data_IF_200543876063
#
_entry.id   IF_200543876063
#
_cell.length_a   1.000
_cell.length_b   1.000
_cell.length_c   1.000
_cell.angle_alpha   90.00
_cell.angle_beta   90.00
_cell.angle_gamma   90.00
#
_symmetry.space_group_name_H-M   'P 1'
#
loop_
_entity.id
_entity.type
_entity.pdbx_description
1 polymer ?
#
# COMPACT_ATOMS: atom_id res chain seq x y z
N UNK A 1 -13.40 3.23 -5.84
CA UNK A 1 -13.57 2.44 -7.28
C UNK A 1 -15.30 2.90 -7.70
N UNK A 2 -15.64 2.66 -8.75
CA UNK A 2 -16.63 3.00 -9.35
C UNK A 2 -17.75 1.89 -8.66
N UNK A 3 -19.08 2.69 -9.12
CA UNK A 3 -20.47 1.74 -8.98
C UNK A 3 -20.17 0.49 -9.32
N UNK A 4 -20.63 -0.86 -8.83
CA UNK A 4 -20.67 -1.68 -9.72
C UNK A 4 -19.08 -2.56 -9.45
N UNK A 5 -17.82 -2.29 -8.48
CA UNK A 5 -16.76 -2.97 -8.45
C UNK A 5 -17.19 -3.55 -7.42
N UNK A 6 -16.17 -4.90 -7.26
CA UNK A 6 -16.46 -6.31 -6.21
C UNK A 6 -15.27 -6.52 -6.18
N UNK A 7 -15.49 -7.95 -4.98
CA UNK A 7 -14.12 -8.43 -5.07
C UNK A 7 -13.69 -9.60 -6.35
N UNK A 8 -14.54 -9.94 -6.78
CA UNK A 8 -14.51 -10.54 -8.40
C UNK A 8 -13.91 -9.67 -9.07
N UNK A 9 -13.95 -8.47 -9.22
CA UNK A 9 -13.42 -7.25 -9.92
C UNK A 9 -11.68 -7.27 -9.96
N UNK A 10 -11.55 -7.19 -8.45
CA UNK A 10 -10.33 -6.84 -7.97
C UNK A 10 -9.22 -8.51 -8.47
N UNK A 11 -10.25 -9.91 -8.21
CA UNK A 11 -9.57 -10.71 -8.66
C UNK A 11 -9.47 -11.12 -9.97
N UNK A 12 -9.96 -10.57 -10.94
CA UNK A 12 -9.56 -10.29 -12.19
C UNK A 12 -8.57 -9.52 -12.38
N UNK A 13 -8.51 -8.62 -12.09
CA UNK A 13 -7.41 -7.08 -12.22
C UNK A 13 -5.70 -7.62 -11.69
N UNK A 14 -6.20 -9.22 -10.85
CA UNK A 14 -5.02 -9.53 -10.34
C UNK A 14 -4.37 -10.91 -11.49
N UNK A 15 -5.19 -11.24 -12.31
CA UNK A 15 -4.78 -12.48 -13.55
C UNK A 15 -3.75 -12.00 -14.04
N UNK A 16 -2.91 -12.72 -13.98
CA UNK A 16 -1.38 -12.58 -14.62
C UNK A 16 -1.69 -12.89 -16.08
N UNK A 17 -1.18 -12.35 -17.30
CA UNK A 17 -1.05 -12.26 -18.78
C UNK A 17 -0.32 -13.46 -18.92
N UNK A 18 -0.60 -14.22 -19.00
CA UNK A 18 0.60 -15.26 -20.45
C UNK A 18 1.07 -15.47 -19.74
N UNK A 19 1.47 -15.69 -18.37
CA UNK A 19 2.31 -16.21 -17.54
C UNK A 19 3.65 -15.27 -17.59
N UNK A 20 4.08 -14.03 -17.79
CA UNK A 20 4.43 -12.71 -18.09
C UNK A 20 4.64 -11.55 -17.64
N UNK A 21 3.23 -11.34 -17.09
CA UNK A 21 2.53 -10.15 -16.91
C UNK A 21 1.76 -10.24 -16.03
N UNK A 22 2.17 -9.49 -14.92
CA UNK A 22 1.81 -10.16 -13.41
C UNK A 22 1.28 -8.24 -12.53
N UNK A 23 0.40 -7.88 -11.81
CA UNK A 23 -0.52 -7.62 -11.47
C UNK A 23 -0.67 -6.95 -9.60
N UNK A 24 -0.13 -6.08 -9.15
CA UNK A 24 0.16 -6.20 -7.87
C UNK A 24 -0.35 -4.67 -7.48
N UNK A 25 -0.54 -3.81 -6.29
CA UNK A 25 -1.37 -2.93 -5.76
C UNK A 25 -2.78 -3.23 -5.28
N UNK A 26 -3.18 -1.99 -4.52
CA UNK A 26 -4.05 -2.48 -2.90
C UNK A 26 -5.34 -2.62 -4.00
N UNK A 27 -5.57 -2.38 -5.32
CA UNK A 27 -6.63 -2.03 -6.17
C UNK A 27 -7.15 -4.24 -6.49
N UNK A 28 -5.59 -4.72 -6.54
CA UNK A 28 -5.94 -6.26 -6.84
C UNK A 28 -5.88 -6.79 -5.69
N UNK A 29 -5.80 -6.50 -3.73
CA UNK A 29 -5.76 -7.01 -2.77
C UNK A 29 -7.58 -7.51 -2.63
N UNK A 30 -8.08 -8.68 -2.33
CA UNK A 30 -9.45 -8.48 -2.12
C UNK A 30 -9.60 -9.09 -0.40
N UNK A 31 -8.96 -8.77 0.00
CA UNK A 31 -9.49 -8.93 2.01
C UNK A 31 -9.00 -7.30 2.58
N UNK A 32 -7.83 -6.73 2.11
CA UNK A 32 -7.89 -5.41 2.67
C UNK A 32 -7.37 -4.32 1.60
N UNK A 33 -8.63 -3.86 0.68
CA UNK A 33 -8.46 -2.88 -0.56
C UNK A 33 -8.47 -1.51 0.02
N UNK A 34 -7.70 -0.47 -0.50
CA UNK A 34 -7.64 0.87 -0.56
C UNK A 34 -6.57 0.66 0.93
N UNK A 35 -6.23 0.00 1.42
CA UNK A 35 -5.02 -0.01 2.56
C UNK A 35 -3.69 -0.57 2.14
N UNK A 36 -2.68 -0.09 2.90
CA UNK A 36 -1.03 0.31 2.66
C UNK A 36 -0.36 -1.71 2.69
N UNK A 37 -1.30 -2.28 3.64
CA UNK A 37 -1.15 -3.60 3.85
C UNK A 37 -1.22 -4.09 2.96
N UNK A 38 -2.52 -3.77 2.29
CA UNK A 38 -3.21 -4.56 1.17
C UNK A 38 -2.42 -4.64 0.04
N UNK A 39 -1.76 -3.53 -0.51
CA UNK A 39 -0.77 -3.02 -1.25
C UNK A 39 0.54 -4.16 -0.92
N UNK A 40 0.91 -4.52 -0.03
CA UNK A 40 2.63 -5.22 0.46
C UNK A 40 2.31 -6.28 -0.30
N UNK A 41 0.81 -7.12 0.31
CA UNK A 41 0.27 -8.43 0.13
C UNK A 41 -0.02 -8.78 -1.20
N UNK A 42 -0.25 -7.82 -1.85
CA UNK A 42 -0.59 -7.68 -3.39
C UNK A 42 1.03 -8.14 -4.13
N UNK A 43 1.59 -7.42 -3.47
CA UNK A 43 3.12 -7.28 -4.05
C UNK A 43 3.70 -8.76 -3.68
N UNK A 44 3.81 -8.90 -2.30
CA UNK A 44 4.16 -10.62 -2.34
C UNK A 44 3.78 -11.68 -3.04
N UNK A 45 2.33 -11.94 -3.28
CA UNK A 45 1.10 -12.21 -3.97
C UNK A 45 1.73 -12.69 -5.27
N UNK A 46 2.08 -11.36 -6.27
CA UNK A 46 2.34 -11.27 -7.12
C UNK A 46 4.02 -12.03 -7.57
N UNK A 47 5.05 -11.39 -6.39
CA UNK A 47 6.13 -12.57 -6.76
C UNK A 47 6.49 -13.48 -6.40
N UNK A 48 5.22 -14.30 -5.56
CA UNK A 48 4.94 -15.85 -5.41
C UNK A 48 4.53 -16.67 -6.79
N UNK A 49 3.49 -15.76 -7.69
CA UNK A 49 2.87 -16.10 -9.02
C UNK A 49 4.27 -15.74 -10.46
N UNK A 50 5.12 -14.99 -9.53
CA UNK A 50 5.97 -15.01 -10.69
C UNK A 50 7.21 -16.09 -10.22
N UNK A 51 7.73 -16.39 -9.38
CA UNK A 51 8.14 -17.61 -8.95
C UNK A 51 7.56 -18.74 -9.47
N UNK A 52 6.64 -18.91 -9.13
CA UNK A 52 5.84 -20.24 -9.75
C UNK A 52 5.91 -20.48 -11.17
N UNK A 53 5.51 -19.70 -11.91
CA UNK A 53 5.74 -19.50 -13.42
C UNK A 53 7.04 -19.58 -14.16
N UNK A 54 8.62 -19.85 -12.81
CA UNK A 54 9.77 -20.31 -13.31
C UNK A 54 10.59 -19.94 -14.55
N UNK A 55 10.03 -18.21 -14.94
CA UNK A 55 10.71 -18.23 -16.18
C UNK A 55 11.89 -17.33 -16.18
N UNK A 56 12.71 -17.67 -17.07
CA UNK A 56 14.28 -17.26 -16.97
C UNK A 56 14.08 -15.69 -17.21
N UNK A 57 14.90 -15.14 -16.84
CA UNK A 57 15.65 -14.20 -17.05
C UNK A 57 15.59 -12.63 -15.97
N UNK A 58 15.67 -11.75 -16.01
CA UNK A 58 15.66 -10.17 -15.51
C UNK A 58 14.22 -10.11 -15.11
N UNK A 59 13.27 -9.50 -13.80
CA UNK A 59 12.12 -9.26 -13.35
C UNK A 59 12.19 -7.77 -13.55
N UNK A 60 11.08 -6.78 -14.23
CA UNK A 60 10.96 -5.85 -13.92
C UNK A 60 10.17 -5.14 -13.67
N UNK A 61 10.13 -4.57 -12.07
CA UNK A 61 8.81 -4.36 -11.59
C UNK A 61 8.45 -2.74 -11.68
N UNK A 62 7.51 -2.26 -12.34
CA UNK A 62 7.08 -0.35 -12.69
C UNK A 62 6.27 -0.39 -11.59
N UNK A 63 6.72 0.90 -11.26
CA UNK A 63 6.32 1.60 -9.74
C UNK A 63 6.94 1.15 -8.40
N UNK A 64 7.84 1.77 -8.03
CA UNK A 64 8.56 1.95 -6.78
C UNK A 64 7.58 2.19 -5.42
N UNK A 65 6.18 1.95 -5.67
CA UNK A 65 5.21 2.36 -4.79
C UNK A 65 4.89 0.98 -3.22
N UNK A 66 4.28 0.75 -2.53
CA UNK A 66 4.65 -0.49 -1.13
C UNK A 66 4.23 -1.88 -2.03
N UNK A 67 3.25 -1.87 -3.13
CA UNK A 67 3.48 -3.24 -3.66
C UNK A 67 4.34 -3.30 -4.52
N UNK A 68 5.11 -2.71 -5.46
CA UNK A 68 6.40 -3.02 -6.20
C UNK A 68 7.33 -3.60 -5.62
N UNK A 69 7.69 -2.27 -4.43
CA UNK A 69 8.72 -2.35 -3.79
C UNK A 69 8.88 -3.96 -2.80
N UNK A 70 7.49 -4.37 -2.19
CA UNK A 70 6.85 -5.51 -1.34
C UNK A 70 7.64 -6.66 -2.46
N UNK A 71 7.34 -6.71 -4.03
CA UNK A 71 7.22 -7.73 -4.93
C UNK A 71 8.67 -7.74 -5.05
N UNK A 72 9.83 -6.60 -5.08
CA UNK A 72 10.62 -6.73 -5.69
C UNK A 72 11.21 -7.13 -4.31
N UNK A 73 11.42 -7.09 -3.00
CA UNK A 73 11.74 -7.40 -1.98
C UNK A 73 11.34 -9.09 -1.79
N UNK A 74 10.94 -9.49 -1.90
CA UNK A 74 10.41 -11.00 -1.99
C UNK A 74 11.62 -11.68 -3.28
N UNK A 75 11.25 -11.29 -4.73
CA UNK A 75 11.80 -11.47 -5.47
C UNK A 75 13.27 -11.65 -5.55
N UNK A 76 13.75 -10.66 -4.52
CA UNK A 76 15.19 -10.83 -4.35
C UNK A 76 15.65 -11.73 -3.43
N UNK A 77 14.41 -12.15 -2.47
CA UNK A 77 15.11 -12.51 -1.27
C UNK A 77 14.63 -14.32 -1.72
N UNK A 78 14.19 -14.52 -3.34
CA UNK A 78 14.05 -15.89 -3.74
C UNK A 78 15.56 -15.69 -4.86
N UNK A 79 16.39 -14.47 -5.26
CA UNK A 79 17.30 -15.31 -5.54
C UNK A 79 17.42 -14.55 -7.26
N UNK A 80 16.20 -13.67 -7.18
CA UNK A 80 16.03 -12.85 -8.62
C UNK A 80 16.88 -12.16 -9.01
N UNK A 81 17.16 -11.81 -10.64
CA UNK A 81 17.50 -10.14 -10.84
C UNK A 81 16.48 -9.58 -10.84
N UNK A 82 16.27 -8.54 -10.20
CA UNK A 82 15.00 -7.23 -10.34
C UNK A 82 15.46 -6.18 -10.45
N UNK A 83 14.97 -5.78 -11.45
CA UNK A 83 14.97 -3.69 -11.77
C UNK A 83 13.72 -3.38 -11.34
N UNK A 84 13.83 -2.30 -10.78
CA UNK A 84 12.88 -1.30 -10.40
C UNK A 84 12.63 -0.11 -11.09
N UNK A 85 11.84 0.29 -11.60
CA UNK A 85 11.58 1.51 -12.47
C UNK A 85 10.69 1.86 -12.01
N UNK A 86 10.53 3.40 -11.67
CA UNK A 86 9.80 4.17 -10.97
C UNK A 86 9.97 5.78 -11.90
N UNK A 87 8.59 6.50 -12.25
CA UNK A 87 8.69 7.49 -13.20
C UNK A 87 8.51 8.75 -12.22
N UNK A 88 8.84 8.65 -10.92
CA UNK A 88 9.17 9.87 -9.87
C UNK A 88 10.42 9.77 -9.42
N UNK A 89 10.87 10.87 -9.30
CA UNK A 89 11.95 10.96 -8.13
C UNK A 89 12.37 10.55 -6.67
N UNK A 90 11.37 9.99 -6.39
CA UNK A 90 10.58 9.34 -5.31
C UNK A 90 10.37 7.98 -5.17
N UNK A 91 10.57 7.21 -4.57
CA UNK A 91 9.67 6.03 -4.00
C UNK A 91 8.55 5.99 -3.28
N UNK A 92 8.04 5.11 -2.79
CA UNK A 92 6.52 4.96 -1.86
C UNK A 92 5.46 5.19 -2.68
N UNK A 93 5.36 5.63 -3.50
CA UNK A 93 4.12 5.76 -4.28
C UNK A 93 3.09 6.44 -3.47
N UNK A 94 1.56 6.24 -2.97
CA UNK A 94 0.48 6.98 -2.03
C UNK A 94 1.30 7.11 -0.73
N UNK A 95 2.49 6.43 -0.06
CA UNK A 95 2.86 6.48 1.07
C UNK A 95 3.98 7.36 0.64
N UNK A 96 3.69 8.67 1.25
CA UNK A 96 4.74 9.84 1.17
C UNK A 96 4.55 10.72 2.68
N UNK A 97 5.81 11.12 3.20
CA UNK A 97 5.56 11.93 3.72
C UNK A 97 6.80 13.65 3.59
N UNK A 98 6.58 14.86 3.77
CA UNK A 98 6.79 15.58 3.44
C UNK A 98 6.91 16.82 4.91
N UNK A 99 7.60 17.82 4.84
CA UNK A 99 7.54 19.03 5.97
C UNK A 99 6.80 19.95 5.78
N UNK A 100 5.83 20.34 6.77
CA UNK A 100 4.83 21.51 6.54
C UNK A 100 5.24 22.07 7.77
N UNK A 101 5.66 23.54 7.73
CA UNK A 101 5.79 24.18 9.11
C UNK A 101 6.97 23.68 9.85
N UNK A 102 7.69 22.93 9.07
CA UNK A 102 9.11 22.36 10.25
C UNK A 102 8.71 20.64 10.48
N UNK A 103 7.73 20.87 10.44
CA UNK A 103 7.14 19.27 11.17
C UNK A 103 6.82 18.23 10.16
N UNK A 104 7.05 17.38 10.22
CA UNK A 104 7.05 15.55 9.58
C UNK A 104 5.20 16.04 9.31
N UNK A 105 4.94 15.98 7.92
CA UNK A 105 3.61 15.23 7.67
C UNK A 105 3.71 14.31 6.55
N UNK A 106 2.15 13.02 6.86
CA UNK A 106 2.50 12.31 6.11
C UNK A 106 1.03 12.53 5.17
N UNK A 107 1.26 12.79 3.74
CA UNK A 107 0.72 13.25 2.69
C UNK A 107 -0.53 12.01 1.96
N UNK A 108 -0.29 10.98 2.82
CA UNK A 108 -0.83 9.56 2.14
C UNK A 108 -1.35 8.86 3.57
N UNK A 109 -0.79 7.39 2.88
CA UNK A 109 -1.19 6.15 4.22
C UNK A 109 -0.30 6.50 5.27
N UNK A 110 -1.08 7.13 6.39
CA UNK A 110 -0.79 7.20 7.61
C UNK A 110 -1.14 6.24 8.51
N UNK A 111 -2.22 6.01 8.91
CA UNK A 111 -3.02 5.07 9.58
C UNK A 111 -2.58 3.77 9.61
N UNK A 112 -2.41 2.77 10.64
CA UNK A 112 -2.14 1.26 10.60
C UNK A 112 -3.65 0.78 11.20
N UNK A 113 -4.32 0.48 9.84
CA UNK A 113 -5.74 -0.19 10.20
C UNK A 113 -5.76 -1.72 10.51
N UNK A 114 -6.14 -1.64 12.02
CA UNK A 114 -5.75 -2.93 13.01
C UNK A 114 -4.40 -3.48 13.34
N UNK A 115 -4.35 -3.59 14.39
CA UNK A 115 -2.46 -4.38 14.50
C UNK A 115 -2.56 -5.54 14.16
N UNK A 116 -3.54 -6.23 14.70
CA UNK A 116 -3.91 -8.25 14.60
C UNK A 116 -3.53 -8.53 13.47
N UNK A 117 -2.88 -9.10 12.72
CA UNK A 117 -1.99 -10.02 11.67
C UNK A 117 -1.82 -8.99 10.31
N UNK A 118 -1.02 -7.87 11.12
CA UNK A 118 -1.30 -6.57 10.08
C UNK A 118 0.22 -6.59 9.85
N UNK A 119 0.66 -7.22 9.03
CA UNK A 119 2.63 -7.16 8.35
C UNK A 119 3.27 -5.49 8.76
N UNK A 120 2.77 -4.87 8.42
CA UNK A 120 2.94 -3.30 8.81
C UNK A 120 3.11 -3.18 10.64
N UNK A 121 2.38 -3.79 11.28
CA UNK A 121 2.73 -3.50 12.49
C UNK A 121 3.71 -4.14 13.14
N UNK A 122 4.25 -5.43 11.96
CA UNK A 122 5.59 -6.20 12.74
C UNK A 122 6.65 -5.23 12.06
N UNK A 123 6.66 -5.04 10.88
CA UNK A 123 7.88 -4.02 10.18
C UNK A 123 7.74 -2.63 11.07
N UNK A 124 7.03 -2.32 11.83
CA UNK A 124 7.14 -0.73 12.53
C UNK A 124 7.79 -1.74 13.69
N UNK A 125 7.47 -2.60 14.60
CA UNK A 125 8.14 -3.16 15.64
C UNK A 125 9.63 -3.32 15.39
N UNK A 126 10.02 -4.18 14.22
CA UNK A 126 11.45 -4.26 13.83
C UNK A 126 12.10 -3.18 13.73
N UNK A 127 11.86 -1.71 12.98
CA UNK A 127 12.42 -0.81 12.70
C UNK A 127 12.43 0.12 13.88
N UNK A 128 12.26 -0.12 15.58
CA UNK A 128 11.51 0.61 16.46
C UNK A 128 10.80 1.95 16.44
N UNK A 129 9.77 1.75 15.77
CA UNK A 129 8.71 3.02 15.29
C UNK A 129 7.46 2.58 16.65
N UNK A 130 7.42 4.03 17.14
CA UNK A 130 6.56 4.21 18.23
C UNK A 130 5.16 4.61 17.05
N UNK A 131 4.34 3.58 17.59
CA UNK A 131 2.77 3.95 16.89
C UNK A 131 1.92 4.88 18.48
N UNK A 132 1.27 5.60 17.78
CA UNK A 132 -0.03 6.53 18.26
C UNK A 132 -1.02 5.93 18.17
N UNK A 133 -1.65 5.78 19.27
CA UNK A 133 -3.59 5.31 19.05
C UNK A 133 -4.08 6.76 18.55
N UNK A 134 -4.65 6.54 18.07
CA UNK A 134 -5.57 7.55 16.87
C UNK A 134 -7.17 7.64 18.19
N UNK A 135 -7.43 8.16 18.61
CA UNK A 135 -8.89 8.28 19.28
C UNK A 135 -9.49 8.98 18.25
N UNK A 136 -10.70 8.54 18.02
CA UNK A 136 -11.86 9.21 16.96
C UNK A 136 -12.78 9.83 17.92
N UNK A 137 -13.08 9.57 18.92
CA UNK A 137 -13.68 10.49 19.76
C UNK A 137 -13.47 11.97 19.80
N UNK A 138 -12.11 11.85 19.91
CA UNK A 138 -11.65 13.14 20.40
C UNK A 138 -11.01 13.68 19.53
N UNK A 139 -12.30 14.36 18.04
CA UNK A 139 -11.82 15.20 17.15
C UNK A 139 -12.29 16.28 17.22
N UNK A 140 -11.49 17.60 16.12
CA UNK A 140 -12.25 18.39 16.34
C UNK A 140 -12.96 18.17 15.06
N UNK A 141 -13.77 19.10 14.95
CA UNK A 141 -14.62 19.35 13.32
C UNK A 141 -14.02 20.98 12.87
N UNK A 142 -14.18 21.18 11.91
CA UNK A 142 -14.13 23.03 11.12
C UNK A 142 -14.81 23.06 10.12
N UNK A 143 -15.55 24.11 9.65
CA UNK A 143 -15.55 24.60 8.71
C UNK A 143 -14.81 25.06 7.72
N UNK A 144 -15.33 25.56 6.78
CA UNK A 144 -14.13 26.06 5.05
C UNK A 144 -13.38 26.96 5.73
N UNK A 145 -14.13 27.93 6.69
CA UNK A 145 -13.50 29.31 7.37
C UNK A 145 -12.68 28.60 8.71
N UNK A 146 -12.94 27.58 8.87
CA UNK A 146 -11.52 27.07 10.19
C UNK A 146 -12.32 27.64 11.54
N UNK A 147 -14.23 27.75 11.94
CA UNK A 147 -14.81 27.87 12.52
C UNK A 147 -14.90 26.64 13.30
N UNK A 148 -15.13 26.43 14.19
CA UNK A 148 -15.30 24.75 15.30
C UNK A 148 -16.89 24.32 14.50
N UNK A 149 -17.10 23.06 14.27
CA UNK A 149 -18.61 22.78 14.11
C UNK A 149 -19.24 21.43 14.91
N UNK A 150 -19.76 21.32 15.30
CA UNK A 150 -20.74 20.17 16.20
C UNK A 150 -20.83 19.03 15.19
N UNK A 151 -20.47 17.46 15.36
CA UNK A 151 -21.31 16.66 15.29
C UNK A 151 -22.30 16.76 14.27
N UNK A 152 -23.02 17.02 15.56
CA UNK A 152 -24.74 17.04 15.02
C UNK A 152 -25.04 17.94 13.51
N UNK A 153 -24.20 17.92 13.21
CA UNK A 153 -24.25 19.18 11.64
C UNK A 153 -24.30 18.55 10.72
N UNK A 154 -23.51 17.53 10.68
CA UNK A 154 -23.23 16.43 9.36
C UNK A 154 -24.32 15.77 9.31
N UNK A 155 -26.04 15.73 9.81
CA UNK A 155 -26.81 14.92 9.03
C UNK A 155 -27.57 15.23 7.81
#
# INVERSE_FOLDING_TARGET
>A
MGPGASSATRRMLALPIDGHLFFAGEATDTEHPATVHGALASGQRAAAEIQAADKPGPIVVIGAGVAGLGAARDLTAFGREVVVVESRQRIGGRVWSDTVGGAPVDLGGSWLHGLRDNPLADLAASLDIDLVHTDYEDAALFDADGRPMEWAHLD
#
